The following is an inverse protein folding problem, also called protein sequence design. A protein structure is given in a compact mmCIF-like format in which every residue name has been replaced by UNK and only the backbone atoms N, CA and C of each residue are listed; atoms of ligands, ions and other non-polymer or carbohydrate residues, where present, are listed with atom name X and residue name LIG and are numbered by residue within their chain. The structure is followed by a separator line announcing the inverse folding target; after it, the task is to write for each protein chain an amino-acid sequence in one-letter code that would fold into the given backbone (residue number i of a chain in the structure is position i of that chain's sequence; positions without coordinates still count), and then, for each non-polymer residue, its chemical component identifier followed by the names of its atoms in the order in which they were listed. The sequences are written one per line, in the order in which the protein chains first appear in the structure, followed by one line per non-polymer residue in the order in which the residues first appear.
data_IF_486921825628
#
_entry.id   IF_486921825628
#
_cell.length_a   1.000
_cell.length_b   1.000
_cell.length_c   1.000
_cell.angle_alpha   90.00
_cell.angle_beta   90.00
_cell.angle_gamma   90.00
#
_symmetry.space_group_name_H-M   'P 1'
#
loop_
_entity.id
_entity.type
_entity.pdbx_description
1 polymer ?
#
# COMPACT_ATOMS: atom_id res chain seq x y z
N UNK A 1 -11.07 -6.17 9.33
CA UNK A 1 -11.19 -4.79 8.87
C UNK A 1 -9.50 -4.56 8.68
N UNK A 2 -9.08 -5.59 7.36
CA UNK A 2 -7.70 -5.13 7.03
C UNK A 2 -7.20 -4.19 6.04
N UNK A 3 -6.46 -2.63 7.27
CA UNK A 3 -6.48 -1.59 6.68
C UNK A 3 -5.07 -1.94 6.01
N UNK A 4 -4.32 -1.87 4.18
CA UNK A 4 -3.77 -1.97 3.99
C UNK A 4 -1.97 -1.49 4.90
N UNK A 5 -1.32 -2.49 5.43
CA UNK A 5 -0.25 -1.73 6.00
C UNK A 5 0.97 -1.12 5.29
N UNK A 6 0.50 -1.04 3.67
CA UNK A 6 1.31 -0.14 3.53
C UNK A 6 0.85 1.18 3.70
N UNK A 7 -0.47 1.31 3.74
CA UNK A 7 -0.95 3.00 4.12
C UNK A 7 -0.17 3.81 4.82
N UNK A 8 0.13 2.74 5.87
CA UNK A 8 0.55 3.34 7.59
C UNK A 8 1.89 3.00 7.58
N UNK A 9 2.42 2.32 6.74
CA UNK A 9 3.63 2.47 6.68
C UNK A 9 4.04 3.82 5.69
N UNK A 10 3.78 4.31 4.28
CA UNK A 10 3.68 5.03 3.89
C UNK A 10 3.48 6.55 4.83
N UNK A 11 2.37 6.63 4.92
CA UNK A 11 2.16 7.58 5.94
C UNK A 11 3.05 7.78 7.57
N UNK A 12 3.49 6.74 7.65
CA UNK A 12 4.34 6.64 8.96
C UNK A 12 5.89 7.15 8.11
N UNK A 13 6.28 7.19 7.24
CA UNK A 13 7.51 7.47 6.69
C UNK A 13 7.07 9.01 5.85
N UNK A 14 6.10 9.56 5.91
CA UNK A 14 6.16 11.20 5.67
C UNK A 14 5.94 10.66 4.15
N UNK A 15 5.88 10.07 3.66
CA UNK A 15 5.45 10.11 2.05
C UNK A 15 4.25 10.08 1.72
N UNK A 16 3.20 9.85 2.33
CA UNK A 16 1.75 9.77 2.59
C UNK A 16 1.40 10.62 3.80
N UNK A 17 0.35 11.86 3.25
CA UNK A 17 -0.87 12.14 4.39
C UNK A 17 -1.68 10.99 4.89
N UNK A 18 -2.21 11.32 5.98
CA UNK A 18 -3.24 10.24 6.67
C UNK A 18 -4.54 10.91 5.81
N UNK A 19 -4.64 11.84 5.15
CA UNK A 19 -5.56 12.22 4.12
C UNK A 19 -5.61 11.57 2.84
N UNK A 20 -4.21 11.41 1.94
CA UNK A 20 -4.67 11.22 0.76
C UNK A 20 -4.38 9.42 0.99
N UNK A 21 -4.11 8.74 2.39
CA UNK A 21 -4.57 7.12 2.32
C UNK A 21 -6.02 6.95 2.82
N UNK A 22 -6.65 8.17 3.39
CA UNK A 22 -8.09 7.45 3.44
C UNK A 22 -8.71 8.09 1.99
N UNK A 23 -8.28 9.31 1.16
CA UNK A 23 -8.83 9.14 0.31
C UNK A 23 -8.42 8.30 -1.11
N UNK A 24 -7.53 7.38 -0.50
CA UNK A 24 -6.90 6.50 -1.70
C UNK A 24 -7.79 5.07 -1.41
N UNK A 25 -7.84 4.62 0.00
CA UNK A 25 -8.57 3.79 0.80
C UNK A 25 -10.19 3.95 -0.15
N UNK A 26 -10.65 5.08 -0.18
CA UNK A 26 -12.59 5.56 -0.96
C UNK A 26 -12.36 4.73 -2.02
N UNK A 27 -10.74 5.28 -2.51
CA UNK A 27 -11.00 4.91 -4.57
C UNK A 27 -10.94 3.63 -4.20
N UNK A 28 -9.98 3.29 -3.27
CA UNK A 28 -10.41 1.34 -3.64
C UNK A 28 -11.41 0.73 -3.03
N UNK A 29 -12.34 1.04 -2.06
CA UNK A 29 -13.23 0.12 -1.84
C UNK A 29 -14.52 0.98 -3.11
N UNK A 30 -14.40 1.35 -3.81
CA UNK A 30 -15.16 1.73 -5.72
C UNK A 30 -14.38 1.27 -6.12
N UNK A 31 -13.32 0.90 -6.51
CA UNK A 31 -12.00 0.70 -7.27
C UNK A 31 -12.01 -0.61 -6.87
N UNK A 32 -11.76 -1.97 -7.65
CA UNK A 32 -11.81 -3.53 -7.50
C UNK A 32 -9.84 -3.11 -7.68
N UNK A 33 -9.09 -2.08 -7.51
CA UNK A 33 -8.06 -1.58 -8.15
C UNK A 33 -7.15 -1.39 -6.93
N UNK A 34 -5.51 -2.55 -6.93
CA UNK A 34 -4.57 -2.12 -5.87
C UNK A 34 -4.48 -0.52 -5.36
N UNK A 35 -4.27 -0.79 -3.98
CA UNK A 35 -4.07 0.71 -3.39
C UNK A 35 -3.29 1.01 -4.33
N UNK A 36 -2.07 0.71 -4.22
CA UNK A 36 -0.36 0.90 -4.75
C UNK A 36 -0.60 1.85 -5.66
N UNK A 37 -1.40 1.53 -7.08
CA UNK A 37 -1.51 1.64 -8.30
C UNK A 37 -2.48 2.96 -8.16
N UNK A 38 -3.36 2.76 -7.77
CA UNK A 38 -4.49 4.18 -6.81
C UNK A 38 -3.19 5.51 -6.22
N UNK A 39 -2.16 4.83 -5.47
CA UNK A 39 -1.41 6.02 -5.01
C UNK A 39 -0.42 6.39 -6.14
N UNK A 40 -0.06 6.10 -6.98
CA UNK A 40 0.99 6.61 -8.13
C UNK A 40 0.19 7.33 -9.04
N UNK A 41 -1.06 6.58 -9.61
CA UNK A 41 -1.96 7.14 -10.58
C UNK A 41 -1.88 8.70 -10.03
N UNK A 42 -2.68 8.58 -8.83
CA UNK A 42 -2.58 10.12 -8.23
C UNK A 42 -1.48 10.71 -8.02
N UNK A 43 -0.48 10.13 -8.32
CA UNK A 43 0.77 10.73 -8.01
C UNK A 43 1.42 11.25 -6.59
N UNK A 44 0.75 10.37 -5.47
CA UNK A 44 1.06 10.67 -4.69
C UNK A 44 2.55 9.67 -3.60
N UNK A 45 2.31 8.67 -4.71
CA UNK A 45 4.12 8.22 -4.54
C UNK A 45 4.72 7.66 -5.64
N UNK A 46 5.84 7.32 -6.40
CA UNK A 46 6.50 6.61 -7.17
C UNK A 46 6.30 5.41 -7.41
N UNK A 47 6.64 5.26 -9.00
CA UNK A 47 6.28 3.44 -8.57
C UNK A 47 8.21 2.64 -7.85
N UNK A 48 8.84 3.29 -8.01
CA UNK A 48 9.68 2.55 -7.41
C UNK A 48 9.81 2.64 -5.56
N UNK A 49 9.12 3.66 -5.30
CA UNK A 49 8.81 3.44 -3.38
C UNK A 49 7.48 2.59 -3.70
N UNK A 50 6.91 2.11 -4.17
CA UNK A 50 5.27 1.47 -4.51
C UNK A 50 5.89 0.13 -4.74
N UNK A 51 7.22 -0.31 -5.67
CA UNK A 51 8.05 -1.41 -5.68
C UNK A 51 8.33 -1.93 -4.37
N UNK A 52 9.31 -0.71 -3.83
CA UNK A 52 9.93 -1.37 -2.42
C UNK A 52 8.90 -1.61 -1.19
N UNK A 53 7.60 -1.32 -1.14
CA UNK A 53 7.05 -1.34 -0.13
C UNK A 53 6.31 -2.55 -0.56
N UNK A 54 5.94 -3.04 -1.71
CA UNK A 54 5.28 -4.08 -2.38
C UNK A 54 6.11 -5.30 -2.42
N UNK A 55 7.95 -5.60 -1.98
CA UNK A 55 8.77 -6.43 -1.34
C UNK A 55 8.59 -6.85 -0.35
N UNK A 56 8.22 -5.46 0.90
CA UNK A 56 8.11 -5.87 1.77
C UNK A 56 7.46 -6.46 2.45
N UNK A 57 5.77 -6.15 1.91
CA UNK A 57 4.83 -5.98 2.12
C UNK A 57 4.81 -8.51 2.06
N UNK A 58 5.50 -8.75 0.66
CA UNK A 58 5.48 -10.15 -0.34
C UNK A 58 6.89 -10.81 0.87
N UNK A 59 8.29 -9.99 0.93
CA UNK A 59 8.40 -11.06 1.86
C UNK A 59 8.02 -11.08 3.29
N UNK A 60 7.19 -10.45 3.91
CA UNK A 60 6.59 -10.92 5.32
C UNK A 60 4.89 -12.01 4.83
N UNK A 61 4.64 -12.28 3.64
CA UNK A 61 3.56 -12.90 3.71
C UNK A 61 4.47 -14.59 3.00
N UNK A 62 6.03 -14.20 2.76
CA UNK A 62 6.40 -15.48 2.60
C UNK A 62 7.48 -15.62 3.29
N UNK A 63 6.75 -16.08 4.30
CA UNK A 63 7.57 -16.90 5.69
C UNK A 63 7.68 -17.91 5.37
N UNK A 64 8.32 -18.98 4.92
CA UNK A 64 8.71 -20.39 4.93
C UNK A 64 8.14 -21.86 5.39
N UNK A 65 7.85 -21.03 6.88
CA UNK A 65 7.32 -21.78 8.18
C UNK A 65 6.01 -22.39 8.15
N UNK A 66 5.00 -21.99 7.10
CA UNK A 66 4.11 -22.61 7.00
C UNK A 66 4.09 -23.99 6.31
N UNK A 67 4.38 -25.24 6.83
CA UNK A 67 3.85 -26.12 6.00
C UNK A 67 2.29 -26.51 5.37
N UNK A 68 2.52 -26.91 4.37
CA UNK A 68 0.98 -27.19 3.62
C UNK A 68 0.51 -28.35 4.85
#
# INVERSE_FOLDING_TARGET
MNKPVLLDILVGNNELTPEQANRSLAIQKDSNKLIGMILVEEGYITGEVLCKYLSKEYEAAFDPRTPE
#
